data_IF_072335804708
#
_entry.id   IF_072335804708
#
_cell.length_a   1.000
_cell.length_b   1.000
_cell.length_c   1.000
_cell.angle_alpha   90.00
_cell.angle_beta   90.00
_cell.angle_gamma   90.00
#
_symmetry.space_group_name_H-M   'P 1'
#
loop_
_entity.id
_entity.type
_entity.pdbx_description
1 polymer ?
#
# COMPACT_ATOMS: atom_id res chain seq x y z
N UNK A 1 12.84 -17.17 9.08
CA UNK A 1 10.91 -18.02 8.98
C UNK A 1 10.20 -17.18 10.30
N UNK A 2 9.88 -16.31 10.75
CA UNK A 2 8.89 -15.33 11.19
C UNK A 2 7.77 -16.26 11.52
N UNK A 3 7.12 -15.75 12.57
CA UNK A 3 5.47 -16.62 12.90
C UNK A 3 4.52 -15.90 11.62
N UNK A 4 3.37 -16.11 11.16
CA UNK A 4 2.74 -16.39 10.27
C UNK A 4 1.22 -16.44 11.28
N UNK A 5 0.18 -15.05 11.21
CA UNK A 5 -1.18 -15.12 12.00
C UNK A 5 -1.90 -15.14 10.44
N UNK A 6 -2.77 -15.89 10.57
CA UNK A 6 -4.22 -15.84 9.32
C UNK A 6 -5.22 -15.16 9.70
N UNK A 7 -5.74 -14.65 9.20
CA UNK A 7 -6.60 -13.14 9.88
C UNK A 7 -8.09 -13.73 8.24
N UNK A 8 -9.06 -14.43 9.20
CA UNK A 8 -9.87 -15.21 8.05
C UNK A 8 -11.33 -13.86 7.77
N UNK A 9 -12.03 -13.25 6.34
CA UNK A 9 -12.77 -12.77 6.06
C UNK A 9 -14.30 -12.47 7.05
N UNK A 10 -13.99 -10.94 7.07
CA UNK A 10 -14.71 -10.55 8.51
C UNK A 10 -14.71 -8.87 8.56
N UNK A 11 -15.26 -8.26 9.41
CA UNK A 11 -15.20 -6.97 9.73
C UNK A 11 -14.57 -6.63 11.31
N UNK A 12 -13.81 -6.20 11.42
CA UNK A 12 -12.52 -5.95 12.70
C UNK A 12 -13.20 -4.39 12.64
N UNK A 13 -13.31 -3.87 14.05
CA UNK A 13 -13.71 -2.56 14.65
C UNK A 13 -12.72 -2.33 15.57
N UNK A 14 -11.78 -2.30 14.98
CA UNK A 14 -10.66 -1.86 15.65
C UNK A 14 -9.42 -1.04 14.97
N UNK A 15 -8.60 -0.69 15.81
CA UNK A 15 -7.49 -0.06 15.86
C UNK A 15 -5.90 -1.07 16.15
N UNK A 16 -5.26 -2.00 14.85
CA UNK A 16 -4.91 -2.53 15.24
C UNK A 16 -2.99 -2.41 15.44
N UNK A 17 -2.51 -2.49 16.18
CA UNK A 17 -1.06 -2.31 16.61
C UNK A 17 -0.60 -3.98 16.50
N UNK A 18 1.06 -3.69 15.30
CA UNK A 18 1.91 -5.10 15.03
C UNK A 18 2.94 -4.45 15.60
N UNK A 19 2.95 -5.58 16.83
CA UNK A 19 4.69 -4.78 17.99
C UNK A 19 5.52 -6.29 17.55
N UNK A 20 5.22 -7.10 16.85
CA UNK A 20 6.16 -8.36 16.48
C UNK A 20 6.54 -8.40 15.10
N UNK A 21 7.77 -9.30 14.75
CA UNK A 21 7.94 -9.17 13.13
C UNK A 21 7.53 -10.57 13.34
N UNK A 22 6.36 -10.46 12.26
CA UNK A 22 5.37 -11.37 12.10
C UNK A 22 5.36 -11.07 10.53
N UNK A 23 4.44 -12.15 9.35
CA UNK A 23 3.46 -12.07 9.05
C UNK A 23 1.89 -11.48 8.93
N UNK A 24 1.67 -11.10 8.88
CA UNK A 24 0.20 -10.67 9.50
C UNK A 24 -1.07 -11.08 7.91
N UNK A 25 -1.52 -11.89 7.80
CA UNK A 25 -1.83 -12.22 6.27
C UNK A 25 -3.71 -12.32 6.47
N UNK A 26 -4.62 -11.52 5.98
CA UNK A 26 -5.58 -11.84 5.56
C UNK A 26 -5.89 -12.62 4.40
N UNK A 27 -7.19 -13.62 4.66
CA UNK A 27 -7.55 -14.55 3.93
C UNK A 27 -9.07 -14.23 3.33
N UNK A 28 -9.63 -13.83 1.86
CA UNK A 28 -10.50 -13.02 1.43
C UNK A 28 -10.76 -11.60 2.43
N UNK A 29 -9.73 -10.94 2.38
CA UNK A 29 -10.08 -9.43 2.63
C UNK A 29 -10.58 -9.26 3.62
N UNK A 30 -10.47 -9.75 5.16
CA UNK A 30 -11.16 -9.10 6.32
C UNK A 30 -10.71 -7.64 5.82
N UNK A 31 -11.56 -7.07 6.45
CA UNK A 31 -11.73 -5.50 6.89
C UNK A 31 -11.14 -5.31 8.25
N UNK A 32 -10.33 -4.30 8.07
CA UNK A 32 -9.73 -3.57 9.66
C UNK A 32 -10.47 -1.82 9.59
N UNK A 33 -11.67 -1.65 10.31
CA UNK A 33 -12.52 -0.60 10.23
C UNK A 33 -12.18 0.44 11.45
N UNK A 34 -11.62 1.50 11.62
CA UNK A 34 -11.14 2.29 12.48
C UNK A 34 -11.81 3.35 13.17
N UNK A 35 -13.68 2.77 12.29
CA UNK A 35 -14.49 3.67 12.97
C UNK A 35 -14.17 5.48 13.19
N UNK A 36 -13.69 5.63 12.39
CA UNK A 36 -13.49 7.15 12.25
C UNK A 36 -12.45 7.30 13.30
N UNK A 37 -11.60 6.80 13.78
CA UNK A 37 -10.79 7.07 14.94
C UNK A 37 -9.53 6.59 14.60
N UNK A 38 -8.40 7.33 15.14
CA UNK A 38 -6.94 6.81 14.98
C UNK A 38 -6.47 6.55 13.15
N UNK A 39 -5.46 5.33 14.03
CA UNK A 39 -4.89 4.92 12.54
C UNK A 39 -5.68 3.33 12.64
N UNK A 40 -5.92 2.21 11.22
CA UNK A 40 -6.65 1.40 11.23
C UNK A 40 -5.81 0.19 11.67
N UNK A 41 -4.41 0.57 11.22
CA UNK A 41 -3.45 -0.40 11.31
C UNK A 41 -2.03 0.06 11.44
N UNK A 42 -1.16 0.13 12.48
CA UNK A 42 -0.36 0.47 13.14
C UNK A 42 1.08 -0.05 12.99
N UNK A 43 2.39 -0.48 12.50
CA UNK A 43 3.74 -1.37 12.49
C UNK A 43 4.56 -0.74 13.34
N UNK A 44 4.61 -1.04 14.10
CA UNK A 44 5.59 -0.49 15.22
C UNK A 44 7.23 -2.00 15.60
N UNK A 45 6.95 -3.15 15.14
CA UNK A 45 8.53 -3.55 15.60
C UNK A 45 8.95 -3.75 13.69
N UNK A 46 10.09 -4.45 13.25
CA UNK A 46 10.51 -4.50 12.21
C UNK A 46 10.63 -6.02 11.06
N UNK A 47 10.34 -5.67 10.09
CA UNK A 47 10.09 -7.21 9.17
C UNK A 47 9.08 -7.31 9.36
N UNK A 48 7.75 -6.69 9.49
CA UNK A 48 6.25 -6.77 9.70
C UNK A 48 6.07 -6.99 7.88
N UNK A 49 5.44 -8.43 7.71
CA UNK A 49 4.42 -8.46 6.64
C UNK A 49 3.00 -8.09 6.16
N UNK A 50 2.11 -7.14 6.01
CA UNK A 50 1.13 -7.35 6.03
C UNK A 50 0.51 -7.18 4.69
N UNK A 51 -0.15 -8.18 4.46
CA UNK A 51 -0.55 -8.87 3.26
C UNK A 51 -2.64 -8.80 3.53
N UNK A 52 -3.19 -8.57 2.29
CA UNK A 52 -4.85 -9.28 2.22
C UNK A 52 -5.61 -8.71 2.69
N UNK A 53 -5.93 -7.26 2.92
CA UNK A 53 -6.53 -6.79 3.90
C UNK A 53 -7.16 -5.78 3.40
N UNK A 54 -8.25 -5.16 3.96
CA UNK A 54 -9.55 -4.03 3.78
C UNK A 54 -9.34 -2.91 4.74
N UNK A 55 -8.75 -1.81 4.47
CA UNK A 55 -8.01 -1.05 5.61
C UNK A 55 -8.66 0.44 5.17
N UNK A 56 -9.58 0.87 6.14
CA UNK A 56 -10.55 1.55 5.87
C UNK A 56 -10.99 3.00 7.15
N UNK A 57 -11.68 3.50 6.88
CA UNK A 57 -12.30 4.35 8.07
C UNK A 57 -11.31 5.19 8.83
N UNK A 58 -10.10 5.21 8.71
CA UNK A 58 -8.98 5.81 9.41
C UNK A 58 -9.19 7.43 9.64
N UNK A 59 -8.84 8.20 11.09
CA UNK A 59 -9.31 9.73 10.93
C UNK A 59 -8.39 9.72 12.40
N UNK A 60 -7.47 10.65 12.36
CA UNK A 60 -6.99 11.21 13.36
C UNK A 60 -6.47 12.40 13.35
N UNK A 61 -7.38 13.51 13.16
CA UNK A 61 -7.03 14.99 12.94
C UNK A 61 -5.63 15.60 12.51
N UNK A 62 -5.05 15.18 11.21
CA UNK A 62 -4.68 15.03 10.24
C UNK A 62 -3.12 14.31 10.42
N UNK A 63 -3.25 13.37 11.24
CA UNK A 63 -1.94 12.61 11.74
C UNK A 63 -2.90 10.75 11.89
N UNK A 64 -3.97 10.28 11.33
CA UNK A 64 -4.87 9.22 11.52
C UNK A 64 -4.43 8.80 9.51
N UNK A 65 -4.32 7.43 9.66
CA UNK A 65 -3.90 7.02 8.09
C UNK A 65 -4.17 5.49 8.59
N UNK A 66 -5.10 4.73 7.49
CA UNK A 66 -5.23 3.50 7.08
C UNK A 66 -4.10 2.38 7.56
N UNK A 67 -2.92 3.04 7.32
CA UNK A 67 -1.46 2.05 7.54
C UNK A 67 -0.86 3.52 7.98
N UNK A 68 -0.64 3.07 9.22
CA UNK A 68 0.86 3.79 10.23
C UNK A 68 2.16 3.47 10.04
N UNK A 69 3.14 3.67 9.91
CA UNK A 69 4.47 2.60 9.70
C UNK A 69 5.32 3.32 10.68
N UNK A 70 5.50 3.04 11.77
CA UNK A 70 7.08 3.96 12.73
C UNK A 70 8.46 2.43 12.99
N UNK A 71 8.99 1.48 12.04
CA UNK A 71 9.23 0.75 12.00
C UNK A 71 9.83 0.63 10.60
N UNK A 72 10.90 -0.53 10.80
CA UNK A 72 11.72 -0.45 9.53
C UNK A 72 11.22 -2.04 8.65
N UNK A 73 12.26 -2.12 7.63
CA UNK A 73 12.49 -3.35 6.70
C UNK A 73 11.07 -3.97 6.69
N UNK A 74 9.47 -3.52 6.22
CA UNK A 74 8.59 -4.25 6.46
C UNK A 74 8.10 -4.02 4.59
N UNK A 75 7.30 -5.18 5.07
CA UNK A 75 6.64 -5.41 3.41
C UNK A 75 5.38 -5.18 3.56
N UNK A 76 4.76 -4.37 2.66
CA UNK A 76 3.58 -3.54 2.49
C UNK A 76 2.61 -4.41 1.57
N UNK A 77 1.83 -5.48 1.25
CA UNK A 77 1.45 -5.84 -0.41
C UNK A 77 0.29 -5.98 -0.30
N UNK A 78 -0.48 -6.30 -1.73
CA UNK A 78 -2.00 -6.78 -1.71
C UNK A 78 -3.18 -6.33 -0.74
N UNK A 79 -2.95 -5.15 -0.64
CA UNK A 79 -4.00 -4.82 0.71
C UNK A 79 -4.69 -3.14 -0.15
N UNK A 80 -5.69 -3.31 0.27
CA UNK A 80 -6.41 -2.27 -0.41
C UNK A 80 -6.53 -1.08 1.05
N UNK A 81 -6.68 0.17 0.58
CA UNK A 81 -6.22 1.22 1.66
C UNK A 81 -7.56 2.40 0.88
N UNK A 82 -8.43 2.09 1.99
CA UNK A 82 -9.28 3.03 1.12
C UNK A 82 -10.17 3.79 2.20
N UNK A 83 -11.15 4.76 1.50
CA UNK A 83 -12.20 5.53 2.68
C UNK A 83 -11.04 6.07 3.85
N UNK A 84 -10.20 6.32 4.08
CA UNK A 84 -9.29 7.23 5.18
C UNK A 84 -9.62 8.31 5.09
N UNK A 85 -9.91 9.29 6.02
CA UNK A 85 -10.17 10.68 5.87
C UNK A 85 -9.06 11.87 6.10
N UNK A 86 -7.57 10.74 6.39
CA UNK A 86 -6.41 11.62 6.39
C UNK A 86 -5.71 11.29 5.63
N UNK A 87 -4.68 10.27 6.16
CA UNK A 87 -3.63 9.88 4.89
C UNK A 87 -3.87 7.83 4.82
N UNK A 88 -3.84 7.27 3.30
CA UNK A 88 -3.71 6.08 2.87
C UNK A 88 -2.73 5.27 4.08
N UNK A 89 -1.65 5.99 3.93
CA UNK A 89 -0.03 5.53 4.16
C UNK A 89 0.50 6.48 5.11
N UNK A 90 0.75 6.87 6.31
CA UNK A 90 1.50 7.80 6.81
C UNK A 90 3.29 6.90 7.76
N UNK A 91 3.98 7.68 6.89
CA UNK A 91 5.36 6.85 7.31
C UNK A 91 6.26 8.22 8.15
N UNK A 92 6.64 7.36 9.37
CA UNK A 92 7.04 7.92 10.65
C UNK A 92 8.63 8.38 10.08
N UNK A 93 9.24 9.44 10.71
CA UNK A 93 10.58 10.16 10.37
C UNK A 93 11.65 9.24 10.12
N UNK A 94 11.59 8.00 11.23
CA UNK A 94 12.86 6.77 11.74
C UNK A 94 12.30 6.04 10.30
N UNK A 95 11.32 5.57 9.64
CA UNK A 95 11.49 4.50 8.90
C UNK A 95 11.66 4.43 8.05
N UNK A 96 12.80 3.33 7.54
CA UNK A 96 13.46 3.17 6.58
C UNK A 96 13.50 1.23 6.15
N UNK A 97 13.88 1.56 5.02
CA UNK A 97 14.01 -0.32 4.37
C UNK A 97 12.42 -0.23 3.83
N UNK A 98 11.29 0.27 4.17
CA UNK A 98 10.10 -0.31 4.09
C UNK A 98 10.22 -0.75 2.38
N UNK A 99 9.37 -1.54 1.74
CA UNK A 99 8.44 -2.36 0.53
C UNK A 99 6.90 -1.85 0.62
N UNK A 100 6.67 -1.36 -0.32
CA UNK A 100 5.12 -0.76 -0.72
C UNK A 100 4.76 -1.48 -1.90
N UNK A 101 4.26 -2.06 -2.58
CA UNK A 101 3.66 -2.62 -3.75
C UNK A 101 2.56 -3.59 -4.16
N UNK A 102 2.04 -3.38 -4.82
CA UNK A 102 0.89 -3.95 -5.00
C UNK A 102 -0.51 -4.02 -4.18
N UNK A 103 -0.24 -2.76 -3.47
CA UNK A 103 -1.89 -2.29 -2.91
C UNK A 103 -2.52 -1.58 -4.05
N UNK A 104 -3.80 -1.14 -3.32
CA UNK A 104 -4.53 -0.38 -4.07
C UNK A 104 -4.66 0.90 -2.69
N UNK A 105 -4.89 2.12 -3.42
CA UNK A 105 -4.87 3.69 -2.80
C UNK A 105 -6.28 3.62 -3.20
N UNK A 106 -7.19 4.03 -2.77
CA UNK A 106 -8.85 4.18 -3.58
C UNK A 106 -9.20 5.33 -2.37
N UNK A 107 -9.84 6.05 -2.79
CA UNK A 107 -10.57 7.53 -1.95
C UNK A 107 -10.00 8.05 -0.68
N UNK A 108 -8.89 8.01 -0.66
CA UNK A 108 -7.59 8.35 0.64
C UNK A 108 -8.28 10.15 0.62
N UNK A 109 -8.15 10.65 1.26
CA UNK A 109 -7.93 12.06 1.67
C UNK A 109 -6.54 12.70 0.98
N UNK A 110 -5.57 12.01 1.65
CA UNK A 110 -4.29 11.79 0.94
C UNK A 110 -4.01 10.95 0.97
N UNK A 111 -2.78 10.35 -0.16
CA UNK A 111 -2.66 8.67 -0.35
C UNK A 111 -0.88 8.30 0.73
N UNK A 112 -0.84 9.01 0.35
CA UNK A 112 0.86 8.93 1.33
C UNK A 112 1.32 10.16 1.96
N UNK A 113 1.17 10.32 3.51
CA UNK A 113 2.17 11.37 4.16
C UNK A 113 3.42 10.34 4.50
N UNK A 114 4.70 11.22 3.59
CA UNK A 114 6.05 10.41 4.00
C UNK A 114 6.84 11.51 4.89
N UNK A 115 6.96 11.60 6.05
CA UNK A 115 7.62 12.15 6.98
C UNK A 115 8.70 11.68 6.87
N UNK A 116 9.56 10.59 6.54
CA UNK A 116 10.74 10.20 6.85
C UNK A 116 11.89 10.18 6.77
N UNK A 117 13.07 10.09 6.84
CA UNK A 117 14.14 11.10 6.34
C UNK A 117 15.10 10.00 5.48
N UNK A 118 14.36 8.59 4.92
CA UNK A 118 14.85 7.56 4.07
C UNK A 118 14.16 7.09 3.24
N UNK A 119 14.48 6.47 2.45
CA UNK A 119 13.68 6.16 0.92
C UNK A 119 12.83 4.83 1.39
N UNK A 120 11.52 5.15 0.60
CA UNK A 120 10.49 4.08 1.04
C UNK A 120 10.83 3.59 -0.54
N UNK A 121 10.35 2.18 -0.70
CA UNK A 121 10.42 1.88 -2.20
C UNK A 121 9.00 1.15 -2.44
N UNK A 122 8.59 1.68 -3.73
CA UNK A 122 7.15 1.75 -3.91
C UNK A 122 6.90 0.66 -4.93
N UNK A 123 7.68 -0.32 -5.44
CA UNK A 123 7.32 -1.23 -6.37
C UNK A 123 8.43 -2.54 -5.92
N UNK A 124 7.85 -3.77 -6.87
CA UNK A 124 8.80 -4.89 -6.44
C UNK A 124 10.10 -4.78 -6.96
N UNK A 125 11.18 -5.15 -5.97
CA UNK A 125 12.28 -5.60 -6.09
C UNK A 125 12.60 -6.73 -7.49
N UNK A 126 12.17 -7.52 -7.49
CA UNK A 126 12.46 -7.99 -8.79
C UNK A 126 10.77 -8.21 -9.66
N UNK A 127 11.11 -8.19 -10.78
CA UNK A 127 10.24 -8.61 -12.09
C UNK A 127 9.64 -9.90 -11.50
N UNK A 128 7.99 -9.74 -11.95
CA UNK A 128 6.90 -10.48 -11.75
C UNK A 128 6.34 -10.78 -12.78
N UNK A 129 6.17 -12.21 -12.97
CA UNK A 129 5.36 -12.31 -14.26
C UNK A 129 3.97 -12.29 -14.26
N UNK A 130 3.13 -11.50 -14.61
CA UNK A 130 1.21 -11.24 -14.57
C UNK A 130 0.68 -11.28 -15.91
N UNK A 131 -0.73 -11.11 -15.59
CA UNK A 131 -1.40 -11.41 -16.85
C UNK A 131 -2.46 -10.08 -16.51
N UNK A 132 -2.39 -9.13 -17.48
CA UNK A 132 -3.24 -7.49 -18.24
C UNK A 132 -4.20 -7.96 -19.75
N UNK A 133 -5.39 -7.96 -19.51
CA UNK A 133 -6.05 -8.41 -20.50
C UNK A 133 -5.63 -9.54 -21.19
N UNK A 134 -5.34 -10.98 -20.71
CA UNK A 134 -5.56 -11.98 -21.29
C UNK A 134 -4.19 -12.30 -21.80
N UNK A 135 -3.30 -11.47 -21.51
CA UNK A 135 -2.10 -11.62 -22.14
C UNK A 135 -0.44 -11.24 -20.98
N UNK A 136 -0.34 -12.10 -21.25
CA UNK A 136 1.33 -12.66 -20.40
C UNK A 136 2.73 -11.37 -20.68
N UNK A 137 3.40 -10.77 -19.20
CA UNK A 137 4.12 -9.58 -18.91
C UNK A 137 5.04 -10.70 -18.06
N UNK A 138 5.90 -9.59 -18.26
CA UNK A 138 7.10 -9.79 -17.41
C UNK A 138 7.40 -8.50 -16.92
N UNK A 139 7.85 -7.49 -15.77
CA UNK A 139 7.96 -6.26 -15.81
C UNK A 139 7.89 -6.28 -13.37
N UNK A 140 8.64 -4.67 -12.95
CA UNK A 140 8.26 -4.52 -11.88
C UNK A 140 7.06 -4.39 -11.69
N UNK A 141 6.18 -4.40 -10.16
CA UNK A 141 5.35 -4.21 -10.69
C UNK A 141 5.04 -2.49 -9.02
N UNK A 142 4.03 -1.73 -9.59
CA UNK A 142 4.14 -0.77 -8.40
C UNK A 142 2.74 -1.28 -7.89
N UNK A 143 1.96 0.23 -6.99
CA UNK A 143 0.76 -0.15 -6.65
C UNK A 143 -0.29 0.64 -7.33
N UNK A 144 -1.15 0.99 -7.06
CA UNK A 144 -2.66 1.32 -8.13
C UNK A 144 -3.04 2.31 -7.32
N UNK A 145 -3.44 3.64 -7.58
CA UNK A 145 -3.68 4.90 -7.20
C UNK A 145 -4.68 5.59 -7.93
N UNK A 146 -6.21 5.82 -7.25
CA UNK A 146 -7.38 6.31 -7.66
C UNK A 146 -7.64 7.51 -8.54
N UNK A 147 -6.49 8.45 -8.17
CA UNK A 147 -5.98 9.41 -7.96
C UNK A 147 -4.95 10.06 -9.32
N UNK A 148 -4.84 8.76 -9.97
CA UNK A 148 -3.73 8.63 -10.90
C UNK A 148 -3.89 9.88 -11.98
N UNK A 149 -4.44 9.46 -12.36
CA UNK A 149 -5.43 10.16 -14.03
C UNK A 149 -5.26 11.61 -13.97
N UNK A 150 -6.00 12.67 -12.76
CA UNK A 150 -6.07 13.33 -12.33
C UNK A 150 -5.08 14.00 -12.04
N UNK A 151 -3.86 13.59 -11.76
CA UNK A 151 -3.12 14.11 -10.88
C UNK A 151 -1.29 13.66 -12.48
N UNK A 152 -1.86 12.92 -13.36
CA UNK A 152 -0.54 12.82 -14.75
C UNK A 152 -1.76 12.64 -15.38
N UNK A 153 -2.37 13.98 -16.33
CA UNK A 153 -3.77 13.73 -16.73
C UNK A 153 -2.85 13.62 -18.54
N UNK A 154 -1.91 13.35 -18.64
CA UNK A 154 -0.93 13.39 -19.94
C UNK A 154 -0.07 11.98 -19.89
N UNK A 155 -0.41 11.25 -18.76
CA UNK A 155 0.93 9.75 -18.95
C UNK A 155 -0.11 9.14 -19.86
N UNK A 156 0.86 7.76 -20.65
CA UNK A 156 0.36 7.35 -21.41
C UNK A 156 0.78 5.75 -21.19
N UNK A 157 -0.12 4.38 -21.38
CA UNK A 157 0.13 3.38 -20.86
C UNK A 157 1.25 2.90 -21.13
N UNK A 158 2.42 1.79 -21.25
CA UNK A 158 3.44 1.43 -21.44
C UNK A 158 3.33 0.14 -22.77
N UNK A 159 3.44 0.41 -23.66
CA UNK A 159 3.19 -0.58 -24.62
C UNK A 159 1.94 -1.81 -24.06
N UNK A 160 0.78 -1.88 -23.85
CA UNK A 160 -0.23 -2.12 -23.15
C UNK A 160 -0.42 -3.36 -22.18
N UNK A 161 1.00 -2.62 -21.40
CA UNK A 161 0.75 -3.58 -20.21
C UNK A 161 0.29 -3.88 -18.99
N UNK A 162 -0.38 -2.52 -18.90
CA UNK A 162 -1.30 -1.73 -17.91
C UNK A 162 -0.51 -1.04 -16.49
N UNK A 163 0.33 -0.99 -16.92
CA UNK A 163 1.97 0.29 -16.19
C UNK A 163 2.14 1.31 -17.02
N UNK A 164 1.04 2.37 -16.12
CA UNK A 164 2.28 3.75 -16.72
C UNK A 164 2.95 4.24 -17.27
N UNK A 165 3.38 5.33 -18.00
CA UNK A 165 4.43 5.67 -18.29
C UNK A 165 5.90 6.50 -17.19
N UNK A 166 4.34 7.70 -16.65
CA UNK A 166 5.09 8.27 -16.03
C UNK A 166 4.92 7.63 -14.30
N UNK A 167 5.77 7.55 -13.71
CA UNK A 167 5.95 7.72 -11.87
C UNK A 167 5.14 8.66 -11.03
N UNK A 168 4.44 7.83 -10.01
CA UNK A 168 3.64 8.09 -9.45
C UNK A 168 4.86 8.92 -8.01
N UNK A 169 4.91 10.60 -8.07
CA UNK A 169 5.10 11.40 -7.05
C UNK A 169 4.85 11.42 -5.49
N UNK A 170 5.73 10.23 -4.75
CA UNK A 170 5.07 10.24 -3.41
C UNK A 170 5.83 11.56 -2.78
N UNK A 171 6.82 11.46 -2.40
CA UNK A 171 7.45 13.03 -2.01
C UNK A 171 9.06 13.17 -2.00
N UNK A 172 9.18 14.57 -2.69
CA UNK A 172 10.14 14.73 -3.33
C UNK A 172 10.98 14.54 -4.47
N UNK A 173 11.77 14.65 -4.79
CA UNK A 173 12.64 14.26 -6.12
C UNK A 173 12.61 12.40 -6.29
N UNK A 174 12.54 12.05 -5.13
CA UNK A 174 13.61 10.37 -4.96
C UNK A 174 12.31 9.45 -4.61
N UNK A 175 11.34 10.03 -4.10
CA UNK A 175 10.42 8.39 -3.38
C UNK A 175 9.02 8.79 -4.52
N UNK A 176 9.31 7.79 -5.52
CA UNK A 176 8.41 7.52 -6.13
C UNK A 176 8.05 6.03 -6.53
N UNK A 177 7.08 5.95 -6.74
CA UNK A 177 6.14 4.28 -7.52
C UNK A 177 6.70 4.69 -9.14
N UNK A 178 7.88 3.69 -9.60
CA UNK A 178 8.13 3.53 -10.79
C UNK A 178 6.87 2.95 -11.83
N UNK A 179 6.55 2.16 -11.39
CA UNK A 179 5.47 1.02 -11.97
C UNK A 179 4.41 1.14 -11.57
N UNK A 180 3.18 2.26 -11.63
CA UNK A 180 2.50 2.58 -11.07
C UNK A 180 1.22 1.95 -11.77
N UNK A 181 0.10 0.82 -11.34
CA UNK A 181 -0.89 0.48 -11.70
C UNK A 181 -1.74 0.72 -12.66
N UNK A 182 -2.73 0.94 -13.84
CA UNK A 182 -3.43 1.53 -14.62
C UNK A 182 -4.70 1.18 -13.64
N UNK A 183 -4.73 -0.35 -13.38
CA UNK A 183 -5.91 -0.66 -12.94
C UNK A 183 -5.54 -1.34 -11.32
N UNK A 184 -6.43 -1.72 -10.20
CA UNK A 184 -6.46 -2.35 -9.33
C UNK A 184 -5.76 -3.57 -9.16
N UNK A 185 -4.90 -3.94 -8.50
CA UNK A 185 -3.73 -5.45 -8.31
C UNK A 185 -4.84 -6.70 -9.10
N UNK A 186 -5.67 -6.40 -8.55
CA UNK A 186 -6.94 -8.04 -9.09
C UNK A 186 -6.29 -8.25 -10.78
N UNK A 187 -6.23 -6.86 -11.16
CA UNK A 187 -6.58 -7.16 -12.79
C UNK A 187 -5.13 -7.88 -12.93
N UNK A 188 -3.98 -7.91 -12.21
CA UNK A 188 -2.79 -8.11 -12.89
C UNK A 188 -2.44 -9.84 -12.40
N UNK A 189 -3.14 -10.00 -10.84
CA UNK A 189 -2.77 -11.24 -10.12
C UNK A 189 -4.02 -11.68 -9.82
N UNK A 190 -3.99 -12.67 -9.76
CA UNK A 190 -5.56 -13.88 -9.25
C UNK A 190 -5.18 -13.52 -7.85
#
# INVERSE_FOLDING_TARGET
>A
MGDMILVYSGVYYENVVVDKSVTLRGIGHPVVDAKWSGNAVTLTADGITLEGFDITNAEGSRIGAGIKITSNNNNITGNNVCNNNDHGINLGTFSEDNLIYLNNFIDNMDNVYDNSLWTTIWNSKEEITYTYNGNMYISYLGNYWADYDEKYPYAEEIDTTGIWDTPYSIYKEYNKDFYPLMEPRERYLP
#
